data_IF_420027204279
#
_entry.id   IF_420027204279
#
_cell.length_a   1.000
_cell.length_b   1.000
_cell.length_c   1.000
_cell.angle_alpha   90.00
_cell.angle_beta   90.00
_cell.angle_gamma   90.00
#
_symmetry.space_group_name_H-M   'P 1'
#
loop_
_entity.id
_entity.type
_entity.pdbx_description
1 polymer ?
#
# COMPACT_ATOMS: atom_id res chain seq x y z
N UNK A 1 -4.80 -7.31 27.37
CA UNK A 1 -5.66 -6.74 27.44
C UNK A 1 -6.86 -6.46 26.08
N UNK A 2 -5.55 -6.11 24.85
CA UNK A 2 -6.69 -5.66 23.65
C UNK A 2 -6.77 -6.50 22.98
N UNK A 3 -6.56 -7.33 23.18
CA UNK A 3 -6.40 -8.91 22.71
C UNK A 3 -7.69 -9.86 23.22
N UNK A 4 -7.56 -9.62 24.30
CA UNK A 4 -8.86 -10.00 25.24
C UNK A 4 -10.25 -9.17 24.75
N UNK A 5 -9.96 -8.01 24.91
CA UNK A 5 -10.84 -7.17 24.15
C UNK A 5 -11.54 -7.37 22.98
N UNK A 6 -10.53 -7.58 22.22
CA UNK A 6 -11.11 -8.26 20.71
C UNK A 6 -11.45 -9.33 20.38
N UNK A 7 -10.89 -10.15 21.07
CA UNK A 7 -11.75 -11.91 21.40
C UNK A 7 -13.26 -11.52 21.79
N UNK A 8 -13.56 -11.02 23.18
CA UNK A 8 -15.07 -10.28 23.46
C UNK A 8 -15.71 -10.48 22.80
N UNK A 9 -15.06 -8.82 22.24
CA UNK A 9 -15.92 -8.42 20.98
C UNK A 9 -16.40 -9.42 19.39
N UNK A 10 -15.50 -10.03 19.30
CA UNK A 10 -15.60 -11.01 17.92
C UNK A 10 -16.62 -12.11 18.69
N UNK A 11 -16.43 -12.41 19.90
CA UNK A 11 -17.36 -13.73 20.47
C UNK A 11 -18.68 -12.89 20.23
N UNK A 12 -19.19 -11.89 20.42
CA UNK A 12 -20.50 -11.03 20.55
C UNK A 12 -21.01 -11.15 19.47
N UNK A 13 -20.11 -10.70 18.08
CA UNK A 13 -20.76 -10.44 17.10
C UNK A 13 -21.07 -12.09 16.23
N UNK A 14 -20.49 -12.90 16.92
CA UNK A 14 -21.03 -14.18 16.66
C UNK A 14 -21.93 -14.74 16.98
N UNK A 15 -22.39 -14.50 18.45
CA UNK A 15 -23.52 -15.11 19.44
C UNK A 15 -24.66 -14.17 18.85
N UNK A 16 -24.56 -12.74 18.49
CA UNK A 16 -25.88 -12.07 18.23
C UNK A 16 -26.58 -12.13 17.02
N UNK A 17 -26.37 -13.56 16.41
CA UNK A 17 -27.41 -13.71 14.77
C UNK A 17 -26.90 -12.75 13.39
N UNK A 18 -26.12 -11.70 13.95
CA UNK A 18 -25.07 -10.41 13.26
C UNK A 18 -24.56 -11.46 11.62
N UNK A 19 -23.85 -12.91 12.15
CA UNK A 19 -23.55 -13.93 11.30
C UNK A 19 -24.11 -14.38 10.65
N UNK A 20 -25.17 -14.77 11.04
CA UNK A 20 -26.70 -15.83 10.76
C UNK A 20 -27.85 -15.34 10.07
N UNK A 21 -27.55 -14.46 9.94
CA UNK A 21 -28.92 -13.61 8.87
C UNK A 21 -28.37 -13.68 7.53
N UNK A 22 -29.81 -14.47 7.26
CA UNK A 22 -29.62 -15.08 5.55
C UNK A 22 -28.70 -14.08 4.72
N UNK A 23 -27.67 -13.92 3.83
CA UNK A 23 -27.19 -13.28 3.11
C UNK A 23 -25.91 -12.68 3.52
N UNK A 24 -25.75 -12.31 4.49
CA UNK A 24 -24.65 -11.43 5.38
C UNK A 24 -23.69 -12.18 5.30
N UNK A 25 -22.69 -13.02 4.11
CA UNK A 25 -21.44 -13.28 3.44
C UNK A 25 -20.82 -11.87 3.17
N UNK A 26 -20.58 -10.84 4.23
CA UNK A 26 -20.32 -9.42 3.63
C UNK A 26 -18.65 -9.00 4.01
N UNK A 27 -18.36 -8.06 4.00
CA UNK A 27 -17.40 -7.73 4.47
C UNK A 27 -16.90 -7.69 5.87
N UNK A 28 -18.23 -7.58 6.99
CA UNK A 28 -17.95 -7.37 8.38
C UNK A 28 -17.62 -8.63 8.69
N UNK A 29 -18.27 -9.76 8.23
CA UNK A 29 -18.10 -11.08 8.33
C UNK A 29 -16.83 -11.81 8.14
N UNK A 30 -15.94 -11.34 7.06
CA UNK A 30 -14.51 -11.27 6.87
C UNK A 30 -13.38 -10.65 7.97
N UNK A 31 -14.16 -9.67 8.23
CA UNK A 31 -12.84 -8.59 9.10
C UNK A 31 -13.28 -9.53 10.79
N UNK A 32 -14.53 -9.90 10.51
CA UNK A 32 -14.63 -10.60 12.39
C UNK A 32 -13.99 -11.55 12.07
N UNK A 33 -13.37 -12.68 11.23
CA UNK A 33 -12.67 -13.33 10.80
C UNK A 33 -11.08 -13.13 10.79
N UNK A 34 -10.98 -12.09 10.34
CA UNK A 34 -9.75 -12.02 10.73
C UNK A 34 -9.26 -11.48 11.79
N UNK A 35 -10.59 -10.83 12.80
CA UNK A 35 -10.08 -10.79 13.94
C UNK A 35 -9.85 -11.72 14.82
N UNK A 36 -10.50 -12.44 14.48
CA UNK A 36 -10.13 -14.29 15.24
C UNK A 36 -9.50 -14.55 15.24
N UNK A 37 -8.68 -14.58 13.93
CA UNK A 37 -7.87 -15.21 12.92
C UNK A 37 -6.25 -14.46 14.00
N UNK A 38 -6.27 -13.41 14.15
CA UNK A 38 -5.18 -12.62 14.99
C UNK A 38 -5.35 -12.73 16.38
N UNK A 39 -6.39 -12.88 17.28
CA UNK A 39 -6.23 -13.97 18.63
C UNK A 39 -5.81 -14.87 18.44
N UNK A 40 -6.17 -15.89 17.95
CA UNK A 40 -5.42 -17.29 17.77
C UNK A 40 -4.20 -16.87 17.18
N UNK A 41 -3.56 -16.26 16.31
CA UNK A 41 -2.70 -15.83 16.66
C UNK A 41 -1.11 -15.50 17.80
N UNK A 42 -2.05 -14.58 18.26
CA UNK A 42 -1.47 -13.95 19.11
C UNK A 42 -1.33 -15.19 20.69
N UNK A 43 -2.26 -16.02 20.93
CA UNK A 43 -2.43 -17.33 21.69
C UNK A 43 -1.32 -17.97 20.99
N UNK A 44 -1.02 -18.52 20.00
CA UNK A 44 0.14 -19.17 19.56
C UNK A 44 1.80 -18.67 19.64
N UNK A 45 1.73 -17.23 19.94
CA UNK A 45 2.95 -16.79 20.12
C UNK A 45 4.21 -17.69 21.42
N UNK A 46 3.08 -17.64 22.28
CA UNK A 46 3.91 -18.03 23.42
C UNK A 46 4.27 -19.84 23.45
N UNK A 47 3.32 -20.99 22.61
CA UNK A 47 3.51 -22.38 22.33
C UNK A 47 4.51 -22.31 21.61
N UNK A 48 5.31 -23.47 21.52
CA UNK A 48 6.14 -24.08 21.04
C UNK A 48 5.82 -25.59 20.12
N UNK A 49 6.64 -25.95 18.94
CA UNK A 49 6.47 -27.20 18.61
C UNK A 49 4.72 -27.86 18.07
N UNK A 50 4.13 -28.28 17.98
CA UNK A 50 3.10 -28.91 17.69
C UNK A 50 1.94 -28.34 17.90
N UNK A 51 2.25 -27.71 19.22
CA UNK A 51 0.70 -27.04 19.97
C UNK A 51 0.63 -25.41 19.23
N UNK A 52 1.85 -25.25 18.93
CA UNK A 52 2.04 -24.23 18.45
C UNK A 52 1.34 -24.07 16.98
N UNK A 53 2.48 -24.78 15.94
CA UNK A 53 1.09 -25.28 15.05
C UNK A 53 0.42 -25.51 15.27
N UNK A 54 -0.60 -26.20 15.96
CA UNK A 54 -1.78 -26.50 15.83
C UNK A 54 -2.51 -25.37 15.71
N UNK A 55 -2.29 -24.29 17.08
CA UNK A 55 -2.94 -23.26 17.27
C UNK A 55 -2.95 -22.51 15.92
N UNK A 56 -1.62 -22.03 15.51
CA UNK A 56 -1.52 -21.18 13.82
C UNK A 56 -2.30 -21.69 13.23
N UNK A 57 -2.52 -23.15 12.96
CA UNK A 57 -3.69 -24.09 12.12
C UNK A 57 -5.21 -23.70 12.41
N UNK A 58 -5.40 -23.13 13.67
CA UNK A 58 -7.20 -22.45 14.15
C UNK A 58 -6.68 -21.35 13.16
N UNK A 59 -5.94 -20.18 13.66
CA UNK A 59 -5.91 -19.01 13.02
C UNK A 59 -5.49 -18.99 11.69
N UNK A 60 -5.68 -19.72 10.87
CA UNK A 60 -5.28 -19.34 9.77
C UNK A 60 -6.73 -20.10 8.32
N UNK A 61 -7.33 -21.07 9.66
CA UNK A 61 -8.91 -21.72 9.28
C UNK A 61 -9.99 -20.61 9.11
N UNK A 62 -9.51 -19.24 10.02
CA UNK A 62 -10.15 -18.22 9.89
C UNK A 62 -9.78 -17.42 8.57
N UNK A 63 -8.91 -17.10 8.32
CA UNK A 63 -8.41 -16.17 7.21
C UNK A 63 -8.72 -17.05 5.86
N UNK A 64 -9.09 -18.40 5.96
CA UNK A 64 -9.12 -19.45 4.70
C UNK A 64 -10.62 -19.27 4.32
N UNK A 65 -11.36 -19.05 5.95
CA UNK A 65 -13.17 -18.51 5.58
C UNK A 65 -13.09 -17.53 4.96
N UNK A 66 -12.83 -16.33 5.49
CA UNK A 66 -12.75 -15.44 4.72
C UNK A 66 -12.21 -14.89 3.57
N UNK A 67 -10.99 -15.70 3.17
CA UNK A 67 -10.83 -15.31 1.12
C UNK A 67 -11.88 -16.38 1.05
N UNK A 68 -12.37 -17.27 1.14
CA UNK A 68 -13.42 -17.87 0.62
C UNK A 68 -15.12 -17.41 0.27
N UNK A 69 -14.99 -16.23 1.24
CA UNK A 69 -15.89 -15.19 0.96
C UNK A 69 -15.76 -14.02 0.30
N UNK A 70 -14.66 -13.51 0.15
CA UNK A 70 -13.84 -12.52 -0.62
C UNK A 70 -14.02 -13.11 -1.84
N UNK A 71 -13.45 -14.34 -2.20
CA UNK A 71 -13.51 -15.04 -3.56
C UNK A 71 -14.56 -15.54 -4.38
N UNK A 72 -15.86 -15.14 -3.77
CA UNK A 72 -17.12 -15.79 -4.18
C UNK A 72 -17.13 -14.61 -4.91
N UNK A 73 -17.78 -15.46 -6.42
CA UNK A 73 -18.14 -14.68 -7.83
C UNK A 73 -19.09 -13.48 -7.30
N UNK A 74 -19.73 -13.78 -6.48
CA UNK A 74 -21.34 -12.63 -6.33
C UNK A 74 -20.58 -11.69 -5.49
N UNK A 75 -19.24 -11.73 -4.86
CA UNK A 75 -18.59 -10.72 -4.46
C UNK A 75 -17.67 -9.73 -4.82
N UNK A 76 -17.36 -10.40 -6.36
CA UNK A 76 -16.25 -9.88 -6.95
C UNK A 76 -16.78 -8.91 -7.67
N UNK A 77 -16.01 -7.84 -8.10
CA UNK A 77 -14.60 -7.47 -7.41
C UNK A 77 -14.75 -6.41 -6.29
N UNK A 78 -16.07 -6.10 -5.87
CA UNK A 78 -16.14 -5.54 -4.69
C UNK A 78 -15.11 -6.05 -3.47
N UNK A 79 -15.20 -7.20 -3.38
CA UNK A 79 -14.19 -7.57 -2.43
C UNK A 79 -12.55 -8.31 -2.33
N UNK A 80 -12.22 -8.02 -3.65
CA UNK A 80 -10.57 -8.36 -4.10
C UNK A 80 -9.84 -7.52 -2.91
N UNK A 81 -10.44 -6.26 -2.42
CA UNK A 81 -9.32 -5.79 -1.36
C UNK A 81 -9.12 -6.63 0.09
N UNK A 82 -10.42 -7.51 0.34
CA UNK A 82 -10.05 -8.33 1.58
C UNK A 82 -9.08 -9.72 1.11
N UNK A 83 -8.81 -9.85 -0.31
CA UNK A 83 -7.82 -10.84 -0.56
C UNK A 83 -6.41 -10.16 0.03
N UNK A 84 -6.20 -8.94 -0.31
CA UNK A 84 -4.80 -8.35 0.52
C UNK A 84 -4.92 -8.55 1.74
N UNK A 85 -6.28 -8.38 2.78
CA UNK A 85 -5.79 -8.26 3.96
C UNK A 85 -5.87 -9.82 4.66
N UNK A 86 -6.60 -10.52 3.86
CA UNK A 86 -6.12 -12.42 3.38
C UNK A 86 -4.76 -12.10 4.09
N UNK A 87 -3.78 -11.65 3.14
CA UNK A 87 -2.53 -11.45 3.04
C UNK A 87 -1.99 -11.26 4.04
N UNK A 88 -2.14 -10.00 4.61
CA UNK A 88 -1.38 -9.49 5.59
C UNK A 88 -1.51 -10.40 6.82
N UNK A 89 -2.50 -10.83 7.39
CA UNK A 89 -2.94 -11.47 8.22
C UNK A 89 -2.07 -12.42 8.49
N UNK A 90 -2.48 -13.74 7.29
CA UNK A 90 -2.02 -14.41 7.30
C UNK A 90 -0.46 -14.97 7.25
N UNK A 91 0.39 -13.55 6.61
CA UNK A 91 1.69 -13.56 6.99
C UNK A 91 2.20 -13.72 8.40
N UNK A 92 1.77 -13.02 9.07
CA UNK A 92 1.72 -12.98 10.31
C UNK A 92 1.70 -14.60 10.87
N UNK A 93 0.84 -14.86 10.67
CA UNK A 93 0.67 -16.32 11.35
C UNK A 93 1.77 -17.44 10.56
N UNK A 94 1.89 -17.29 9.36
CA UNK A 94 3.00 -18.20 8.59
C UNK A 94 4.03 -17.68 8.68
N UNK A 95 4.63 -17.05 9.24
CA UNK A 95 6.05 -16.07 8.68
C UNK A 95 6.85 -17.18 10.22
N UNK A 96 6.19 -17.36 11.66
CA UNK A 96 7.46 -17.87 12.39
C UNK A 96 7.52 -19.42 11.79
N UNK A 97 6.71 -20.16 11.49
CA UNK A 97 6.60 -21.11 10.30
C UNK A 97 7.89 -21.53 9.33
N UNK A 98 8.03 -20.36 9.07
CA UNK A 98 9.13 -20.63 7.33
C UNK A 98 10.34 -20.35 8.67
N UNK A 99 10.84 -19.58 9.72
CA UNK A 99 11.48 -19.51 9.75
C UNK A 99 12.22 -20.52 11.19
N UNK A 100 11.23 -21.42 11.76
CA UNK A 100 11.20 -22.09 13.00
C UNK A 100 11.48 -23.72 12.10
N UNK A 101 11.49 -24.25 11.25
CA UNK A 101 11.84 -25.19 9.97
C UNK A 101 10.60 -25.86 10.13
N UNK A 102 9.36 -25.41 10.30
CA UNK A 102 8.03 -26.18 10.14
C UNK A 102 7.19 -25.58 9.11
N UNK A 103 7.69 -25.23 7.61
CA UNK A 103 7.28 -24.49 6.57
C UNK A 103 6.22 -25.32 6.05
N UNK A 104 6.21 -26.54 6.15
CA UNK A 104 5.66 -27.77 5.16
C UNK A 104 4.60 -27.55 5.50
N UNK A 105 4.22 -27.49 6.77
CA UNK A 105 2.79 -26.96 7.22
C UNK A 105 1.95 -26.05 7.30
N UNK A 106 2.78 -25.24 6.62
CA UNK A 106 1.95 -23.83 5.82
C UNK A 106 1.84 -23.87 4.26
N UNK A 107 2.28 -24.91 3.39
CA UNK A 107 2.12 -25.11 2.37
C UNK A 107 0.21 -24.94 2.03
N UNK A 108 -0.55 -25.66 2.23
CA UNK A 108 -2.17 -25.39 2.16
C UNK A 108 -2.39 -23.99 1.99
N UNK A 109 -2.25 -22.84 3.82
CA UNK A 109 -2.77 -21.89 3.51
C UNK A 109 -2.16 -21.09 2.18
N UNK A 110 -0.89 -20.77 2.50
CA UNK A 110 -0.24 -19.97 1.15
C UNK A 110 -0.50 -20.38 -0.31
N UNK A 111 -0.99 -21.90 -0.52
CA UNK A 111 -1.44 -22.64 -2.24
C UNK A 111 -3.23 -21.51 -2.07
N UNK A 112 -3.44 -21.43 -1.49
CA UNK A 112 -4.84 -21.15 -1.58
C UNK A 112 -4.75 -19.80 -1.65
N UNK A 113 -3.68 -19.01 -0.87
CA UNK A 113 -3.90 -17.42 -0.71
C UNK A 113 -3.31 -16.85 -2.69
N UNK A 114 -1.93 -17.84 -2.80
CA UNK A 114 -1.62 -17.54 -4.17
C UNK A 114 -2.50 -17.55 -4.87
N UNK A 115 -3.25 -18.82 -5.40
CA UNK A 115 -4.25 -18.87 -5.97
C UNK A 115 -5.61 -17.56 -6.12
N UNK A 116 -5.65 -17.29 -5.29
CA UNK A 116 -6.86 -16.15 -4.53
C UNK A 116 -6.21 -14.84 -5.26
N UNK A 117 -4.77 -14.20 -5.31
CA UNK A 117 -4.40 -13.38 -5.07
C UNK A 117 -3.90 -13.19 -6.94
N UNK A 118 -3.82 -14.69 -7.90
CA UNK A 118 -3.90 -14.79 -8.98
C UNK A 118 -5.13 -14.48 -9.94
N UNK A 119 -6.12 -14.86 -8.73
CA UNK A 119 -7.93 -14.30 -9.85
C UNK A 119 -8.14 -12.44 -9.82
N UNK A 120 -7.49 -12.49 -8.37
CA UNK A 120 -7.38 -10.98 -8.10
C UNK A 120 -6.16 -10.23 -9.23
N UNK A 121 -6.67 -9.54 -10.81
CA UNK A 121 -5.62 -9.05 -11.85
C UNK A 121 -5.62 -7.86 -11.87
N UNK A 122 -4.57 -7.51 -10.32
CA UNK A 122 -4.33 -6.07 -10.09
C UNK A 122 -2.63 -5.83 -10.62
N UNK A 123 -1.68 -5.61 -11.04
CA UNK A 123 -0.50 -5.33 -11.17
C UNK A 123 0.14 -4.95 -10.04
N UNK A 124 -0.55 -3.54 -9.45
CA UNK A 124 -0.12 -2.99 -8.01
C UNK A 124 0.66 -3.57 -6.77
N UNK A 125 0.27 -4.75 -6.45
CA UNK A 125 0.52 -5.59 -6.16
C UNK A 125 2.01 -7.00 -5.92
N UNK A 126 2.17 -6.67 -7.20
CA UNK A 126 3.32 -8.08 -7.61
C UNK A 126 4.48 -8.22 -6.48
N UNK A 127 5.36 -7.29 -5.79
CA UNK A 127 5.91 -7.51 -4.75
C UNK A 127 5.30 -8.14 -3.69
N UNK A 128 4.00 -8.28 -3.23
CA UNK A 128 3.40 -9.28 -2.41
C UNK A 128 3.13 -10.75 -3.18
N UNK A 129 3.31 -10.63 -4.16
CA UNK A 129 3.01 -11.89 -4.73
C UNK A 129 4.43 -12.82 -5.30
N UNK A 130 5.02 -11.82 -5.42
CA UNK A 130 6.90 -12.72 -5.09
C UNK A 130 6.89 -13.19 -4.12
N UNK A 131 6.26 -11.86 -2.93
CA UNK A 131 6.81 -12.80 -1.61
C UNK A 131 6.10 -14.00 -1.30
N UNK A 132 4.99 -14.25 -1.36
CA UNK A 132 3.65 -15.55 -1.21
C UNK A 132 4.36 -16.47 -1.86
N UNK A 133 4.86 -16.21 -3.49
CA UNK A 133 5.43 -17.20 -4.21
C UNK A 133 6.71 -17.82 -3.94
N UNK A 134 7.39 -17.06 -3.16
CA UNK A 134 8.82 -17.56 -2.78
C UNK A 134 8.96 -18.30 -1.58
N UNK A 135 8.17 -18.22 -0.59
CA UNK A 135 7.12 -18.64 0.47
C UNK A 135 6.81 -19.35 0.30
N UNK A 136 6.03 -19.69 -0.77
CA UNK A 136 5.41 -21.32 -1.18
C UNK A 136 6.57 -21.94 -1.55
N UNK A 137 7.60 -21.17 -2.58
CA UNK A 137 8.32 -22.30 -3.12
C UNK A 137 9.10 -22.78 -1.82
N UNK A 138 9.68 -22.29 -0.54
CA UNK A 138 9.83 -22.87 0.24
C UNK A 138 9.46 -23.95 1.26
N UNK A 139 8.09 -23.60 1.64
CA UNK A 139 7.24 -24.58 2.21
C UNK A 139 7.13 -25.94 1.08
N UNK A 140 7.60 -25.78 0.15
CA UNK A 140 7.58 -27.00 -1.21
C UNK A 140 9.30 -27.72 -0.63
N UNK A 141 9.96 -27.31 -1.08
CA UNK A 141 11.31 -27.48 -0.68
C UNK A 141 11.23 -28.05 0.83
N UNK A 142 11.15 -27.51 2.26
CA UNK A 142 10.86 -28.37 2.86
C UNK A 142 9.81 -29.78 3.30
N UNK A 143 8.62 -29.49 2.26
CA UNK A 143 7.87 -30.96 2.29
C UNK A 143 8.35 -31.68 1.11
N UNK A 144 9.71 -31.57 0.78
CA UNK A 144 10.63 -32.51 -0.32
C UNK A 144 9.36 -32.67 -1.59
N UNK A 145 9.02 -31.52 -1.80
CA UNK A 145 8.12 -31.57 -3.41
C UNK A 145 9.04 -30.20 -4.24
N UNK A 146 10.30 -30.95 -4.62
CA UNK A 146 11.14 -29.85 -5.25
C UNK A 146 10.79 -29.45 -6.83
N UNK A 147 9.76 -30.37 -7.46
CA UNK A 147 9.37 -29.94 -8.60
C UNK A 147 8.45 -28.64 -8.54
N UNK A 148 7.50 -28.68 -7.45
CA UNK A 148 6.55 -27.71 -7.26
C UNK A 148 7.18 -26.57 -6.73
N UNK A 149 8.25 -26.38 -5.74
CA UNK A 149 9.11 -25.92 -5.30
C UNK A 149 10.03 -24.89 -6.86
N UNK A 150 10.11 -25.58 -7.45
CA UNK A 150 10.89 -25.19 -8.79
C UNK A 150 9.56 -23.84 -9.88
N UNK A 151 8.50 -24.35 -9.79
CA UNK A 151 7.60 -24.18 -10.47
C UNK A 151 7.50 -22.27 -9.83
N UNK A 152 6.95 -22.75 -8.51
CA UNK A 152 6.95 -21.04 -7.60
C UNK A 152 7.86 -20.14 -7.40
N UNK A 153 9.16 -21.05 -7.57
CA UNK A 153 9.98 -20.15 -7.95
C UNK A 153 10.42 -19.29 -9.19
N UNK A 154 10.08 -20.42 -10.27
CA UNK A 154 10.33 -20.00 -11.51
C UNK A 154 8.61 -18.57 -11.29
N UNK A 155 7.57 -18.45 -11.13
CA UNK A 155 7.30 -17.62 -11.18
C UNK A 155 6.74 -16.44 -10.72
N UNK A 156 7.47 -16.51 -9.17
CA UNK A 156 8.32 -15.61 -8.41
C UNK A 156 9.37 -14.65 -9.14
N UNK A 157 10.17 -15.38 -10.00
CA UNK A 157 11.23 -14.46 -11.11
C UNK A 157 10.36 -13.90 -11.85
N UNK A 158 9.34 -14.70 -12.90
CA UNK A 158 8.48 -13.93 -13.69
C UNK A 158 7.76 -12.60 -13.16
N UNK A 159 7.18 -12.76 -12.08
CA UNK A 159 6.34 -11.58 -11.35
C UNK A 159 7.82 -10.56 -11.40
N UNK A 160 8.79 -10.67 -10.61
CA UNK A 160 9.49 -9.69 -10.17
C UNK A 160 10.23 -9.03 -11.63
N UNK A 161 10.83 -9.28 -12.94
CA UNK A 161 11.07 -9.36 -13.76
C UNK A 161 9.68 -8.12 -14.97
N UNK A 162 8.14 -8.66 -14.41
CA UNK A 162 7.08 -7.95 -14.36
C UNK A 162 7.31 -6.74 -13.67
N UNK A 163 7.43 -6.62 -12.55
CA UNK A 163 7.39 -5.33 -11.91
C UNK A 163 8.71 -4.60 -11.68
N UNK A 164 10.11 -5.43 -12.46
CA UNK A 164 10.93 -4.37 -12.86
C UNK A 164 10.82 -3.42 -14.15
N UNK A 165 10.10 -4.06 -15.14
CA UNK A 165 9.82 -3.72 -16.13
C UNK A 165 8.79 -2.13 -16.19
N UNK A 166 7.63 -2.66 -15.30
CA UNK A 166 6.83 -1.49 -15.02
C UNK A 166 7.94 -0.51 -14.74
N UNK A 167 8.57 -0.82 -13.25
CA UNK A 167 8.94 0.71 -12.79
C UNK A 167 9.71 1.41 -13.92
N UNK A 168 10.84 0.69 -14.73
CA UNK A 168 11.18 1.16 -15.36
C UNK A 168 10.69 2.04 -16.73
N UNK A 169 8.99 1.51 -17.10
CA UNK A 169 8.68 2.29 -17.71
C UNK A 169 7.96 3.38 -17.04
N UNK A 170 7.88 3.36 -15.94
CA UNK A 170 7.24 4.39 -14.64
C UNK A 170 8.56 5.64 -15.22
N UNK A 171 9.90 5.32 -14.76
CA UNK A 171 11.11 5.92 -14.93
C UNK A 171 11.05 6.82 -16.31
N UNK A 172 10.97 5.98 -17.09
CA UNK A 172 11.32 6.75 -18.62
C UNK A 172 9.93 7.62 -18.65
N UNK A 173 9.04 7.48 -18.55
CA UNK A 173 7.90 8.37 -18.22
C UNK A 173 8.20 9.49 -17.43
N UNK A 174 8.19 9.39 -16.45
CA UNK A 174 8.70 10.58 -15.49
C UNK A 174 10.21 11.16 -16.09
N UNK A 175 11.39 11.02 -16.62
CA UNK A 175 12.53 11.59 -17.41
C UNK A 175 11.79 12.16 -18.12
N UNK A 176 11.07 11.60 -19.55
CA UNK A 176 10.32 11.91 -20.51
C UNK A 176 9.25 13.65 -20.06
N UNK A 177 8.86 13.57 -19.05
CA UNK A 177 7.99 14.35 -18.39
C UNK A 177 8.64 15.95 -17.66
N UNK A 178 9.81 15.14 -17.45
CA UNK A 178 10.90 16.52 -16.62
C UNK A 178 11.65 17.26 -17.52
N UNK A 179 11.96 16.53 -18.91
CA UNK A 179 12.45 17.13 -20.18
C UNK A 179 11.79 18.10 -20.78
N UNK A 180 10.47 17.14 -20.65
CA UNK A 180 9.27 18.48 -21.44
C UNK A 180 8.88 19.82 -20.96
N UNK A 181 8.81 19.42 -19.12
CA UNK A 181 8.97 20.47 -18.51
C UNK A 181 10.03 21.48 -18.44
N UNK A 182 11.42 20.91 -18.49
CA UNK A 182 12.30 21.93 -18.72
C UNK A 182 12.32 22.54 -19.93
N UNK A 183 12.06 22.04 -21.23
CA UNK A 183 12.00 22.76 -22.19
C UNK A 183 11.06 24.18 -22.26
N UNK A 184 10.14 23.87 -21.74
CA UNK A 184 8.60 24.87 -21.56
C UNK A 184 9.20 25.80 -20.69
N UNK A 185 9.86 25.71 -19.57
CA UNK A 185 10.55 26.53 -18.96
C UNK A 185 11.53 27.75 -19.35
N UNK A 186 12.90 26.77 -20.23
CA UNK A 186 13.44 27.59 -21.04
C UNK A 186 12.76 28.65 -22.23
N UNK A 187 11.49 27.60 -22.60
CA UNK A 187 10.97 28.78 -24.05
C UNK A 187 10.35 29.84 -22.65
N UNK A 188 9.87 29.33 -22.28
CA UNK A 188 9.16 30.92 -21.53
C UNK A 188 10.29 31.88 -20.86
N UNK A 189 11.31 31.42 -20.55
CA UNK A 189 12.71 32.05 -19.86
C UNK A 189 12.97 33.21 -20.93
N UNK A 190 13.14 32.58 -22.37
CA UNK A 190 13.67 33.39 -23.55
C UNK A 190 12.12 34.23 -23.84
N UNK A 191 11.08 33.83 -23.94
CA UNK A 191 9.72 34.92 -23.95
C UNK A 191 10.15 35.91 -23.74
N UNK A 192 10.42 35.68 -21.89
CA UNK A 192 10.10 36.95 -21.03
C UNK A 192 11.67 38.15 -21.56
N UNK A 193 12.81 37.35 -21.83
CA UNK A 193 13.98 37.63 -22.47
C UNK A 193 13.72 38.75 -23.46
N UNK A 194 12.77 38.13 -24.42
CA UNK A 194 12.16 39.11 -25.67
C UNK A 194 11.56 40.41 -25.32
N UNK A 195 10.62 39.77 -24.66
CA UNK A 195 9.73 41.38 -24.08
C UNK A 195 10.79 42.36 -22.84
N UNK A 196 11.54 42.08 -22.32
CA UNK A 196 12.45 42.37 -21.69
C UNK A 196 13.20 43.71 -22.49
N UNK A 197 14.05 42.94 -23.55
CA UNK A 197 14.17 43.82 -25.04
C UNK A 197 13.78 44.65 -25.61
N UNK A 198 12.27 44.55 -25.86
CA UNK A 198 11.24 45.45 -26.85
C UNK A 198 11.17 46.80 -25.72
N UNK A 199 11.20 46.62 -24.62
CA UNK A 199 10.56 47.87 -23.92
C UNK A 199 12.34 48.83 -23.84
N UNK A 200 13.22 48.46 -23.87
CA UNK A 200 14.49 49.34 -24.59
C UNK A 200 14.62 50.14 -25.04
N UNK A 201 13.93 49.87 -26.30
CA UNK A 201 14.09 50.51 -27.59
C UNK A 201 12.84 51.62 -28.07
N UNK A 202 11.83 51.44 -26.72
CA UNK A 202 10.78 52.72 -26.78
C UNK A 202 10.92 53.77 -25.99
N UNK A 203 12.37 54.10 -25.35
CA UNK A 203 13.22 55.48 -24.46
C UNK A 203 13.65 55.83 -24.65
N UNK A 204 14.01 56.38 -25.97
CA UNK A 204 14.62 57.52 -26.74
C UNK A 204 13.70 58.71 -27.33
N UNK A 205 13.06 59.17 -26.76
CA UNK A 205 12.45 60.68 -27.05
C UNK A 205 12.03 61.73 -25.99
N UNK A 206 12.58 62.64 -25.23
CA UNK A 206 12.16 63.78 -24.85
C UNK A 206 13.22 64.05 -24.20
N UNK A 207 14.05 64.40 -23.66
CA UNK A 207 14.75 65.72 -23.37
C UNK A 207 14.37 66.87 -23.45
N UNK A 208 13.40 67.65 -23.06
CA UNK A 208 13.65 69.21 -23.01
C UNK A 208 12.32 69.59 -22.56
N UNK A 209 12.20 69.78 -21.01
CA UNK A 209 11.46 71.00 -20.36
C UNK A 209 11.92 71.33 -19.18
N UNK A 210 11.96 72.54 -19.68
CA UNK A 210 12.31 72.83 -17.49
C UNK A 210 11.66 72.56 -16.25
N UNK A 211 12.26 72.84 -15.47
CA UNK A 211 11.96 72.88 -13.92
C UNK A 211 11.19 73.97 -13.23
N UNK A 212 10.02 73.63 -12.53
CA UNK A 212 9.79 74.81 -11.80
C UNK A 212 10.26 74.66 -10.29
N UNK A 213 10.17 75.30 -9.52
CA UNK A 213 11.21 75.79 -8.37
C UNK A 213 10.67 75.63 -7.20
N UNK A 214 11.33 75.45 -5.84
CA UNK A 214 10.55 74.76 -4.81
C UNK A 214 9.41 75.68 -4.20
N UNK A 215 8.76 74.87 -3.30
CA UNK A 215 8.20 75.39 -2.31
C UNK A 215 8.48 74.65 -0.64
N UNK A 216 7.90 74.94 0.09
CA UNK A 216 8.82 74.50 1.67
C UNK A 216 7.42 74.38 2.96
N UNK A 217 7.66 73.45 2.93
CA UNK A 217 7.24 72.82 4.96
C UNK A 217 6.24 72.33 4.78
N UNK A 218 6.18 71.30 5.73
CA UNK A 218 6.41 70.85 7.15
C UNK A 218 6.33 69.13 7.59
N UNK A 219 6.89 69.37 8.46
CA UNK A 219 7.24 68.18 9.56
C UNK A 219 6.17 68.46 10.22
N UNK A 220 5.42 67.52 10.96
CA UNK A 220 5.96 66.93 12.51
C UNK A 220 5.39 64.87 12.25
N UNK A 221 6.33 64.57 12.99
CA UNK A 221 6.39 63.98 14.02
C UNK A 221 5.16 62.89 14.88
N UNK A 222 6.05 62.03 15.34
CA UNK A 222 5.15 61.84 16.76
C UNK A 222 3.81 60.69 16.33
N UNK A 223 4.05 58.90 16.77
CA UNK A 223 4.51 58.94 18.10
C UNK A 223 4.43 57.26 17.91
N UNK A 224 5.37 56.67 18.37
CA UNK A 224 5.36 55.68 19.72
C UNK A 224 3.96 54.63 20.40
N UNK A 225 4.56 53.45 20.37
CA UNK A 225 4.08 52.69 21.80
C UNK A 225 3.08 51.36 21.31
N UNK A 226 3.97 50.31 21.76
CA UNK A 226 3.45 49.36 22.83
C UNK A 226 2.39 48.32 21.90
N UNK A 227 2.94 47.06 22.43
CA UNK A 227 3.32 45.65 23.20
C UNK A 227 2.26 44.70 23.82
N UNK A 228 3.12 43.81 23.88
CA UNK A 228 2.13 42.60 24.41
C UNK A 228 0.89 42.08 24.63
N UNK A 229 0.41 40.80 24.09
CA UNK A 229 0.68 39.63 24.89
C UNK A 229 0.46 38.33 23.87
#
# INVERSE_FOLDING_TARGET
>A
ELFDDARDCAEEFFIDDCATSQGSQDQFLCRAKFVQAQVECNNAKPLQGADGVRRRRLAWGYVLDALRIATDELNRPRYDFLVYNAAVVLWDIVYPLLRDGAARYAVMPLQTLCDALEEVDDEKDLDLRVRYQRALGLCYDDAEESSLAGQCLTKAKELAQRRCTIAQEEVDASTTSLEEASQALEAAKNARLALDNDDEDEVQVEEDAPAPAPAPGEIPEDDATTATE
#
